data_IF_504188700268
#
_entry.id   IF_504188700268
#
_cell.length_a   1.000
_cell.length_b   1.000
_cell.length_c   1.000
_cell.angle_alpha   90.00
_cell.angle_beta   90.00
_cell.angle_gamma   90.00
#
_symmetry.space_group_name_H-M   'P 1'
#
loop_
_entity.id
_entity.type
_entity.pdbx_description
1 polymer ?
#
# COMPACT_ATOMS: atom_id res chain seq x y z
N UNK A 1 13.49 20.64 -36.77
CA UNK A 1 12.34 20.46 -36.27
C UNK A 1 11.92 19.19 -35.21
N UNK A 2 12.54 18.55 -35.53
CA UNK A 2 11.84 16.90 -34.92
C UNK A 2 13.23 16.61 -33.97
N UNK A 3 14.24 17.33 -33.12
CA UNK A 3 14.80 16.90 -32.87
C UNK A 3 14.53 17.84 -31.22
N UNK A 4 13.89 18.98 -31.15
CA UNK A 4 13.27 19.46 -30.17
C UNK A 4 11.72 18.87 -29.66
N UNK A 5 10.86 18.13 -30.63
CA UNK A 5 9.62 17.43 -30.45
C UNK A 5 10.33 15.89 -29.61
N UNK A 6 11.22 15.50 -29.59
CA UNK A 6 12.16 14.36 -29.38
C UNK A 6 12.71 14.34 -27.63
N UNK A 7 12.97 15.40 -27.59
CA UNK A 7 13.63 16.12 -26.60
C UNK A 7 12.15 16.34 -25.47
N UNK A 8 11.26 17.04 -25.81
CA UNK A 8 10.41 18.01 -25.08
C UNK A 8 9.69 16.17 -24.69
N UNK A 9 9.27 15.19 -25.79
CA UNK A 9 8.87 14.18 -25.46
C UNK A 9 9.53 13.05 -23.91
N UNK A 10 10.70 13.24 -24.01
CA UNK A 10 11.44 12.70 -23.58
C UNK A 10 11.63 13.41 -21.67
N UNK A 11 11.43 14.47 -21.88
CA UNK A 11 11.28 14.72 -20.25
C UNK A 11 10.53 14.73 -19.78
N UNK A 12 9.18 15.61 -20.87
CA UNK A 12 7.63 14.54 -19.91
C UNK A 12 7.76 13.36 -19.48
N UNK A 13 8.53 12.63 -20.36
CA UNK A 13 8.07 10.69 -19.70
C UNK A 13 9.07 10.69 -18.20
N UNK A 14 10.23 11.62 -17.84
CA UNK A 14 11.22 11.68 -17.03
C UNK A 14 10.49 12.41 -15.55
N UNK A 15 9.73 13.10 -16.20
CA UNK A 15 9.03 13.95 -15.59
C UNK A 15 7.50 12.99 -14.97
N UNK A 16 7.17 12.37 -15.47
CA UNK A 16 5.97 11.88 -15.03
C UNK A 16 6.95 10.40 -14.31
N UNK A 17 7.66 9.82 -14.59
CA UNK A 17 8.59 8.78 -14.05
C UNK A 17 8.61 9.25 -12.54
N UNK A 18 9.07 10.86 -12.57
CA UNK A 18 9.52 10.98 -11.39
C UNK A 18 8.36 11.44 -9.93
N UNK A 19 6.60 11.48 -10.80
CA UNK A 19 5.57 11.83 -9.98
C UNK A 19 5.41 10.46 -10.07
N UNK A 20 5.74 9.26 -10.67
CA UNK A 20 5.24 7.69 -9.77
C UNK A 20 5.83 7.03 -9.28
N UNK A 21 7.60 7.43 -9.25
CA UNK A 21 8.32 7.29 -7.78
C UNK A 21 7.94 7.28 -6.60
N UNK A 22 7.45 9.09 -7.03
CA UNK A 22 6.85 9.49 -6.02
C UNK A 22 5.37 9.11 -4.96
N UNK A 23 4.66 8.56 -6.02
CA UNK A 23 3.68 7.95 -5.33
C UNK A 23 3.87 6.58 -5.16
N UNK A 24 5.03 5.65 -5.73
CA UNK A 24 5.38 4.63 -5.46
C UNK A 24 5.63 4.97 -3.61
N UNK A 25 6.82 5.79 -3.50
CA UNK A 25 6.99 6.02 -1.89
C UNK A 25 6.21 6.24 -1.05
N UNK A 26 5.03 6.89 -1.08
CA UNK A 26 3.93 7.58 -0.54
C UNK A 26 3.39 6.07 0.01
N UNK A 27 2.79 5.78 -1.10
CA UNK A 27 2.28 4.44 -0.82
C UNK A 27 2.57 3.05 -0.22
N UNK A 28 4.31 2.93 -0.14
CA UNK A 28 4.82 2.10 0.64
C UNK A 28 5.24 2.88 2.17
N UNK A 29 5.21 4.17 2.51
CA UNK A 29 5.05 4.62 3.43
C UNK A 29 3.68 4.26 4.20
N UNK A 30 2.41 4.00 2.96
CA UNK A 30 1.24 4.31 3.66
C UNK A 30 0.91 2.31 4.13
N UNK A 31 1.41 1.59 3.11
CA UNK A 31 1.63 0.12 3.55
C UNK A 31 2.50 -0.14 4.95
N UNK A 32 3.39 0.86 5.12
CA UNK A 32 4.31 0.08 6.37
C UNK A 32 2.94 0.89 7.41
N UNK A 33 2.56 1.68 7.87
CA UNK A 33 2.22 2.38 8.62
C UNK A 33 0.98 1.52 8.64
N UNK A 34 -0.20 0.94 7.99
CA UNK A 34 -1.66 0.00 7.53
C UNK A 34 -0.82 -1.18 8.24
N UNK A 35 0.62 -2.06 7.81
CA UNK A 35 1.04 -3.42 8.50
C UNK A 35 1.71 -2.75 10.30
N UNK A 36 1.74 -1.60 10.95
CA UNK A 36 1.88 -1.49 12.22
C UNK A 36 0.53 -1.02 12.60
N UNK A 37 -0.35 -0.74 12.03
CA UNK A 37 -1.76 -0.58 12.76
C UNK A 37 -2.41 -2.12 12.57
N UNK A 38 -1.80 -2.86 11.69
CA UNK A 38 -2.80 -4.32 12.05
C UNK A 38 -1.73 -4.95 13.10
N UNK A 39 -0.36 -5.20 13.02
CA UNK A 39 0.26 -5.65 14.15
C UNK A 39 -0.33 -5.03 15.48
N UNK A 40 -0.73 -4.01 15.34
CA UNK A 40 -1.37 -3.46 17.15
C UNK A 40 -2.54 -4.19 17.19
N UNK A 41 -3.66 -4.40 16.23
CA UNK A 41 -4.93 -5.24 16.14
C UNK A 41 -4.96 -6.52 16.41
N UNK A 42 -3.49 -6.77 16.04
CA UNK A 42 -3.47 -8.79 16.13
C UNK A 42 -2.46 -8.78 17.35
N UNK A 43 -1.82 -7.99 18.49
CA UNK A 43 -2.09 -8.06 19.49
C UNK A 43 -3.29 -7.74 20.15
N UNK A 44 -3.77 -7.03 20.30
CA UNK A 44 -5.05 -6.96 20.83
C UNK A 44 -6.05 -7.83 21.33
N UNK A 45 -6.37 -8.51 19.79
CA UNK A 45 -6.67 -10.01 19.83
C UNK A 45 -6.28 -10.98 20.51
N UNK A 46 -5.13 -11.31 20.70
CA UNK A 46 -4.13 -12.59 21.00
C UNK A 46 -4.66 -12.26 22.61
N UNK A 47 -4.19 -10.62 23.33
CA UNK A 47 -4.50 -10.20 24.58
C UNK A 47 -6.00 -10.71 24.98
N UNK A 48 -7.02 -10.10 24.38
CA UNK A 48 -8.39 -10.17 24.82
C UNK A 48 -8.44 -12.24 24.98
N UNK A 49 -8.07 -13.18 23.78
CA UNK A 49 -8.25 -14.20 23.59
C UNK A 49 -7.97 -14.97 25.09
N UNK A 50 -6.28 -14.73 25.40
CA UNK A 50 -5.42 -15.30 26.43
C UNK A 50 -6.50 -14.56 28.00
N UNK A 51 -6.98 -13.02 27.71
CA UNK A 51 -8.03 -12.67 29.05
C UNK A 51 -9.15 -14.03 29.06
N UNK A 52 -9.88 -13.72 28.21
CA UNK A 52 -11.11 -14.95 28.31
C UNK A 52 -10.80 -16.37 28.67
N UNK A 53 -9.56 -16.85 27.98
CA UNK A 53 -9.08 -18.03 27.86
C UNK A 53 -8.65 -18.30 29.58
N UNK A 54 -7.95 -17.22 30.31
CA UNK A 54 -7.82 -17.21 31.70
C UNK A 54 -9.40 -17.30 33.07
N UNK A 55 -9.91 -16.51 32.44
CA UNK A 55 -10.60 -15.50 33.12
C UNK A 55 -12.45 -16.02 33.02
N UNK A 56 -12.50 -16.82 31.88
CA UNK A 56 -13.91 -16.68 31.44
C UNK A 56 -14.69 -15.67 30.26
N UNK A 57 -15.27 -15.84 29.31
CA UNK A 57 -15.31 -14.94 28.28
C UNK A 57 -16.62 -13.68 28.97
N UNK A 58 -16.67 -12.99 29.87
CA UNK A 58 -17.70 -11.98 30.40
C UNK A 58 -17.98 -11.37 28.99
N UNK A 59 -19.36 -10.74 29.47
CA UNK A 59 -19.89 -10.03 27.97
C UNK A 59 -19.14 -8.98 27.12
N UNK A 60 -18.73 -8.24 28.29
CA UNK A 60 -17.84 -7.35 27.89
C UNK A 60 -16.45 -7.89 26.83
N UNK A 61 -15.58 -9.18 27.38
CA UNK A 61 -14.33 -9.44 27.03
C UNK A 61 -15.00 -9.96 25.16
N UNK A 62 -16.16 -10.79 25.79
CA UNK A 62 -16.18 -11.40 24.02
C UNK A 62 -16.73 -10.00 23.14
N UNK A 63 -17.52 -8.73 23.33
CA UNK A 63 -17.69 -8.05 22.82
C UNK A 63 -16.50 -7.27 22.06
N UNK A 64 -15.59 -6.80 23.42
CA UNK A 64 -14.18 -6.15 23.15
C UNK A 64 -13.69 -7.11 21.68
N UNK A 65 -13.58 -8.48 21.71
CA UNK A 65 -12.89 -9.66 21.20
C UNK A 65 -13.70 -9.21 19.57
N UNK A 66 -14.64 -9.34 19.40
CA UNK A 66 -15.21 -9.45 18.04
C UNK A 66 -15.37 -7.85 17.58
N UNK A 67 -14.97 -6.84 18.36
CA UNK A 67 -14.70 -5.35 17.80
C UNK A 67 -13.29 -5.45 17.34
N UNK A 68 -12.60 -5.33 17.83
CA UNK A 68 -11.17 -6.18 17.55
C UNK A 68 -10.57 -7.26 16.19
N UNK A 69 -11.73 -7.85 15.98
CA UNK A 69 -11.90 -8.86 15.04
C UNK A 69 -12.30 -7.95 13.79
N UNK A 70 -13.11 -7.56 13.89
CA UNK A 70 -13.61 -6.40 12.90
C UNK A 70 -12.93 -5.21 12.32
N UNK A 71 -12.09 -5.07 13.20
CA UNK A 71 -11.41 -3.86 12.90
C UNK A 71 -10.18 -4.56 12.14
N UNK A 72 -9.73 -5.97 12.62
CA UNK A 72 -8.81 -7.07 12.25
C UNK A 72 -9.31 -7.22 10.48
N UNK A 73 -10.49 -7.65 10.33
CA UNK A 73 -10.66 -7.65 8.89
C UNK A 73 -11.24 -5.99 8.29
N UNK A 74 -11.27 -5.16 8.58
CA UNK A 74 -11.09 -3.82 7.84
C UNK A 74 -9.60 -3.38 8.13
N UNK A 75 -8.92 -3.57 8.73
CA UNK A 75 -7.49 -3.13 8.10
C UNK A 75 -6.41 -4.15 7.21
N UNK A 76 -7.10 -5.26 6.73
CA UNK A 76 -6.91 -6.38 6.09
C UNK A 76 -7.23 -5.54 4.64
N UNK A 77 -8.45 -5.28 4.27
CA UNK A 77 -8.96 -4.63 2.99
C UNK A 77 -8.45 -3.69 3.07
N UNK A 78 -7.88 -2.61 3.83
CA UNK A 78 -7.13 -1.49 3.57
C UNK A 78 -5.56 -1.61 3.30
N UNK A 79 -5.02 -2.75 3.97
CA UNK A 79 -3.68 -3.43 3.43
C UNK A 79 -4.00 -3.76 1.63
N UNK A 80 -4.81 -4.72 1.44
CA UNK A 80 -5.18 -5.45 0.05
C UNK A 80 -4.82 -3.79 -1.05
N UNK A 81 -6.05 -3.37 -0.34
CA UNK A 81 -6.14 -2.22 -1.50
C UNK A 81 -4.91 -1.07 -2.08
N UNK A 82 -4.21 -0.88 -0.59
CA UNK A 82 -2.83 -0.01 -0.92
C UNK A 82 -2.02 -1.36 -1.74
N UNK A 83 -1.91 -2.17 -1.42
CA UNK A 83 -0.70 -3.46 -2.40
C UNK A 83 -1.22 -3.23 -3.71
N UNK A 84 -2.69 -2.98 -4.01
CA UNK A 84 -3.26 -3.38 -5.04
C UNK A 84 -2.91 -1.96 -6.37
N UNK A 85 -2.85 -0.69 -5.30
CA UNK A 85 -2.13 0.56 -5.51
C UNK A 85 -0.97 0.75 -6.03
N UNK A 86 0.25 -0.14 -5.01
CA UNK A 86 1.42 -0.23 -5.79
C UNK A 86 1.36 -0.81 -6.92
N UNK A 87 1.32 -1.85 -6.77
CA UNK A 87 1.50 -2.85 -7.96
C UNK A 87 0.99 -2.34 -9.38
N UNK A 88 -0.56 -1.29 -9.14
CA UNK A 88 -0.94 -0.20 -10.23
C UNK A 88 0.25 0.49 -10.73
N UNK A 89 1.15 1.42 -10.24
CA UNK A 89 1.57 2.50 -9.98
C UNK A 89 3.50 1.74 -10.85
N UNK A 90 3.62 0.39 -10.10
CA UNK A 90 4.77 0.31 -10.45
C UNK A 90 4.73 -0.30 -12.16
N UNK A 91 3.53 -1.51 -12.34
CA UNK A 91 2.91 -1.12 -13.63
C UNK A 91 3.49 0.19 -14.46
N UNK A 92 2.93 0.69 -14.47
CA UNK A 92 3.31 2.50 -14.98
C UNK A 92 4.55 3.00 -15.13
N UNK A 93 5.49 2.35 -13.95
CA UNK A 93 6.29 2.93 -14.08
C UNK A 93 6.92 1.79 -15.04
N UNK A 94 6.70 0.69 -15.64
CA UNK A 94 7.27 -0.11 -15.94
C UNK A 94 6.91 0.02 -18.01
N UNK A 95 5.46 0.86 -18.01
CA UNK A 95 5.55 1.38 -19.57
C UNK A 95 6.02 2.59 -19.60
N UNK A 96 6.26 3.54 -18.80
CA UNK A 96 7.09 4.59 -19.24
C UNK A 96 8.28 4.33 -19.21
N UNK A 97 8.65 3.31 -18.50
CA UNK A 97 10.31 2.86 -19.11
C UNK A 97 10.63 2.27 -20.44
N UNK A 98 9.42 1.56 -20.31
CA UNK A 98 9.57 0.52 -21.91
C UNK A 98 9.63 2.36 -22.69
N UNK A 99 8.55 2.99 -22.56
CA UNK A 99 8.84 4.09 -23.65
C UNK A 99 9.63 4.68 -23.75
N UNK A 100 10.51 5.48 -22.35
CA UNK A 100 11.98 5.96 -22.79
C UNK A 100 13.05 5.33 -23.14
N UNK A 101 12.94 3.93 -22.98
CA UNK A 101 14.04 3.13 -23.99
C UNK A 101 14.00 2.93 -25.55
N UNK A 102 12.02 2.80 -25.56
CA UNK A 102 12.24 3.30 -27.20
C UNK A 102 12.58 4.88 -27.28
N UNK A 103 12.84 5.79 -27.06
CA UNK A 103 13.43 6.82 -27.50
C UNK A 103 14.43 6.94 -27.74
N UNK A 104 15.72 6.20 -26.42
CA UNK A 104 17.00 5.77 -26.65
C UNK A 104 17.60 5.03 -27.62
N UNK A 105 16.97 4.02 -28.23
CA UNK A 105 17.33 3.14 -29.18
C UNK A 105 17.21 3.50 -30.63
N UNK A 106 16.92 4.66 -30.97
CA UNK A 106 16.91 5.48 -32.32
C UNK A 106 17.25 6.82 -32.32
#
# INVERSE_FOLDING_TARGET
MTGESHTARRDALLARRLDLVAKVSALTAEALRLNQKRAGIEMDVLRLELEIGRSGGSAQLVQDLHEAEERGAAIMHECAACEERIVAAEGDIKDVDSSLAATDGN
#
